data_IF_382238887348
#
_entry.id   IF_382238887348
#
_cell.length_a   1.000
_cell.length_b   1.000
_cell.length_c   1.000
_cell.angle_alpha   90.00
_cell.angle_beta   90.00
_cell.angle_gamma   90.00
#
_symmetry.space_group_name_H-M   'P 1'
#
loop_
_entity.id
_entity.type
_entity.pdbx_description
1 polymer ?
#
# COMPACT_ATOMS: atom_id res chain seq x y z
N UNK A 1 -14.61 8.88 -12.54
CA UNK A 1 -15.07 7.98 -11.33
C UNK A 1 -13.64 7.49 -10.10
N UNK A 2 -12.52 7.86 -10.87
CA UNK A 2 -11.79 7.04 -9.61
C UNK A 2 -11.25 7.91 -8.16
N UNK A 3 -11.97 9.38 -8.26
CA UNK A 3 -11.81 10.19 -7.27
C UNK A 3 -13.14 10.13 -6.24
N UNK A 4 -13.95 9.10 -6.36
CA UNK A 4 -15.53 8.57 -5.97
C UNK A 4 -15.21 7.47 -5.56
N UNK A 5 -14.39 6.33 -5.69
CA UNK A 5 -13.94 5.22 -5.06
C UNK A 5 -13.10 5.48 -4.32
N UNK A 6 -12.02 6.46 -4.32
CA UNK A 6 -10.91 7.43 -3.21
C UNK A 6 -12.12 7.67 -2.07
N UNK A 7 -12.95 8.54 -2.26
CA UNK A 7 -13.31 8.83 -0.81
C UNK A 7 -14.12 8.13 -0.17
N UNK A 8 -14.99 7.06 -1.46
CA UNK A 8 -15.85 5.85 -0.38
C UNK A 8 -14.74 5.07 0.04
N UNK A 9 -13.45 4.50 -0.05
CA UNK A 9 -12.38 4.01 0.58
C UNK A 9 -11.92 5.14 2.00
N UNK A 10 -12.22 6.16 1.89
CA UNK A 10 -11.79 6.92 3.08
C UNK A 10 -12.33 6.98 4.16
N UNK A 11 -13.95 7.05 3.66
CA UNK A 11 -15.29 7.56 4.27
C UNK A 11 -15.70 6.02 4.86
N UNK A 12 -15.45 4.71 4.55
CA UNK A 12 -16.03 3.63 5.04
C UNK A 12 -14.87 3.32 6.08
N UNK A 13 -15.87 2.99 7.33
CA UNK A 13 -15.58 2.49 8.41
C UNK A 13 -15.13 1.06 7.93
N UNK A 14 -15.35 -0.06 7.32
CA UNK A 14 -15.37 -1.13 7.21
C UNK A 14 -13.70 -1.58 6.61
N UNK A 15 -12.74 -2.35 6.89
CA UNK A 15 -11.55 -2.86 6.45
C UNK A 15 -12.74 -3.41 4.38
N UNK A 16 -13.25 -4.08 4.73
CA UNK A 16 -13.61 -4.80 3.16
C UNK A 16 -14.27 -3.61 2.51
N UNK A 17 -14.68 -2.32 2.86
CA UNK A 17 -14.79 -1.04 2.03
C UNK A 17 -14.18 -0.72 1.18
N UNK A 18 -12.56 -0.54 2.37
CA UNK A 18 -11.37 0.17 1.86
C UNK A 18 -10.45 -0.68 1.07
N UNK A 19 -10.69 -1.70 1.15
CA UNK A 19 -10.61 -2.98 0.36
C UNK A 19 -10.81 -3.03 -1.03
N UNK A 20 -11.96 -2.82 -1.11
CA UNK A 20 -12.55 -2.62 -2.48
C UNK A 20 -12.35 -1.70 -3.20
N UNK A 21 -12.71 -0.60 -2.05
CA UNK A 21 -12.35 0.97 -3.03
C UNK A 21 -11.03 0.63 -3.51
N UNK A 22 -9.40 0.59 -2.77
CA UNK A 22 -8.80 0.02 -3.17
C UNK A 22 -8.31 -0.35 -4.48
N UNK A 23 -9.14 -1.80 -4.66
CA UNK A 23 -9.25 -2.98 -5.64
C UNK A 23 -9.43 -1.83 -6.87
N UNK A 24 -10.64 -1.10 -6.84
CA UNK A 24 -11.04 -0.51 -7.80
C UNK A 24 -10.21 0.05 -8.31
N UNK A 25 -9.79 0.85 -7.49
CA UNK A 25 -8.46 1.95 -7.45
C UNK A 25 -7.29 1.31 -8.48
N UNK A 26 -7.24 0.57 -8.05
CA UNK A 26 -5.86 -0.14 -8.49
C UNK A 26 -6.27 -0.93 -9.80
N UNK A 27 -7.30 -1.29 -10.22
CA UNK A 27 -7.63 -1.98 -11.30
C UNK A 27 -8.18 -1.06 -12.12
N UNK A 28 -8.98 0.13 -12.08
CA UNK A 28 -8.79 1.39 -13.26
C UNK A 28 -7.61 1.98 -12.97
N UNK A 29 -6.83 1.67 -12.46
CA UNK A 29 -5.43 2.27 -12.68
C UNK A 29 -4.41 1.36 -13.65
N UNK A 30 -4.68 0.26 -13.76
CA UNK A 30 -4.31 -1.01 -14.73
C UNK A 30 -4.88 -0.86 -15.85
N UNK A 31 -6.16 -0.08 -16.37
CA UNK A 31 -6.80 -0.11 -17.27
C UNK A 31 -7.27 1.04 -17.79
N UNK A 32 -6.34 2.05 -17.80
CA UNK A 32 -6.90 3.57 -17.92
C UNK A 32 -5.66 4.12 -18.90
N UNK A 33 -5.53 4.70 -19.96
CA UNK A 33 -4.34 5.38 -20.51
C UNK A 33 -3.84 6.61 -19.30
N UNK A 34 -2.55 6.65 -18.92
CA UNK A 34 -1.15 7.47 -18.17
C UNK A 34 -1.90 8.59 -17.60
N UNK A 35 -2.33 9.30 -18.97
CA UNK A 35 -2.59 10.75 -19.29
C UNK A 35 -3.60 10.82 -18.19
N UNK A 36 -4.95 9.91 -18.30
CA UNK A 36 -6.14 10.22 -17.63
C UNK A 36 -6.10 10.18 -16.19
N UNK A 37 -5.09 9.06 -16.38
CA UNK A 37 -5.01 8.69 -14.53
C UNK A 37 -4.08 9.47 -14.16
N UNK A 38 -3.01 10.35 -14.81
CA UNK A 38 -2.52 11.62 -14.13
C UNK A 38 -3.80 12.46 -13.79
N UNK A 39 -4.85 12.77 -15.10
CA UNK A 39 -5.01 14.25 -14.51
C UNK A 39 -6.43 13.54 -13.42
N UNK A 40 -6.53 12.26 -12.96
CA UNK A 40 -7.84 12.16 -12.09
C UNK A 40 -7.43 11.98 -10.84
N UNK A 41 -6.39 11.77 -10.97
CA UNK A 41 -5.73 11.53 -9.32
C UNK A 41 -4.13 12.70 -8.76
N UNK A 42 -3.97 13.46 -9.41
CA UNK A 42 -2.92 14.33 -9.27
C UNK A 42 -3.76 15.84 -8.17
N UNK A 43 -5.08 15.31 -8.12
CA UNK A 43 -5.99 16.65 -7.39
C UNK A 43 -6.03 15.73 -6.09
N UNK A 44 -6.05 14.60 -6.12
CA UNK A 44 -6.85 14.00 -4.91
C UNK A 44 -5.14 13.62 -3.61
N UNK A 45 -5.41 13.49 -2.82
CA UNK A 45 -4.64 13.13 -1.91
C UNK A 45 -4.18 11.83 -1.35
N UNK A 46 -4.50 11.04 -2.45
CA UNK A 46 -4.12 9.28 -3.04
C UNK A 46 -2.88 8.65 -2.26
N UNK A 47 -1.68 9.56 -2.32
CA UNK A 47 -0.13 9.49 -1.38
C UNK A 47 -0.61 9.16 0.11
N UNK A 48 -1.37 10.44 1.14
CA UNK A 48 -1.84 10.15 2.64
C UNK A 48 -2.96 9.39 2.73
N UNK A 49 -3.97 8.93 1.40
CA UNK A 49 -4.87 7.79 1.71
C UNK A 49 -3.88 6.44 1.87
N UNK A 50 -2.87 6.28 0.99
CA UNK A 50 -1.82 4.87 1.09
C UNK A 50 -1.20 4.89 2.06
N UNK A 51 -0.93 6.18 2.73
CA UNK A 51 0.06 5.79 3.80
C UNK A 51 -1.03 5.67 5.00
N UNK A 52 -1.69 5.77 4.66
CA UNK A 52 -2.89 5.87 6.36
C UNK A 52 -3.10 4.00 6.08
N UNK A 53 -3.44 3.44 4.30
CA UNK A 53 -3.52 2.29 4.56
C UNK A 53 -2.48 1.64 4.78
N UNK A 54 -1.05 1.47 4.87
CA UNK A 54 -0.10 1.08 4.72
C UNK A 54 -0.17 0.86 6.66
N UNK A 55 -0.29 1.90 7.38
CA UNK A 55 -0.53 1.93 8.64
C UNK A 55 -1.25 0.89 9.14
N UNK A 56 -1.77 0.50 8.31
CA UNK A 56 -3.43 -0.69 9.26
C UNK A 56 -2.39 -1.64 9.84
N UNK A 57 -3.26 -2.67 10.55
CA UNK A 57 -3.36 -3.38 11.32
C UNK A 57 -3.63 -4.80 10.24
N UNK A 58 -4.67 -4.70 9.40
CA UNK A 58 -5.04 -5.78 8.56
C UNK A 58 -4.46 -5.82 7.56
N UNK A 59 -3.50 -6.77 7.06
CA UNK A 59 -2.69 -7.53 6.12
C UNK A 59 -3.07 -7.64 4.48
N UNK A 60 -4.74 -7.52 4.30
CA UNK A 60 -5.26 -7.57 3.57
C UNK A 60 -5.42 -6.02 2.98
N UNK A 61 -5.82 -4.77 3.52
CA UNK A 61 -5.39 -3.81 3.38
C UNK A 61 -4.05 -3.27 2.95
N UNK A 62 -3.13 -3.66 4.31
CA UNK A 62 -1.67 -3.16 3.46
C UNK A 62 -0.96 -4.23 2.29
N UNK A 63 -1.46 -4.93 1.76
CA UNK A 63 -1.17 -5.96 0.77
C UNK A 63 -2.11 -5.08 -0.53
N UNK A 64 -2.68 -4.49 -0.80
CA UNK A 64 -3.77 -3.66 -1.71
C UNK A 64 -3.06 -2.22 -1.73
N UNK A 65 -3.00 -1.85 -0.60
CA UNK A 65 -1.96 -0.50 -0.48
C UNK A 65 -0.77 -0.80 -1.21
N UNK A 66 0.07 -1.93 -0.65
CA UNK A 66 1.50 -1.77 -1.69
C UNK A 66 1.03 -1.93 -3.09
N UNK A 67 0.30 -2.66 -3.08
CA UNK A 67 -0.16 -3.19 -4.84
C UNK A 67 -1.11 -1.65 -5.62
N UNK A 68 -1.38 -1.00 -4.70
CA UNK A 68 -1.79 0.66 -5.67
C UNK A 68 -0.40 1.65 -5.62
N UNK A 69 0.04 1.52 -4.81
CA UNK A 69 1.34 2.32 -4.59
C UNK A 69 2.59 1.81 -5.99
N UNK A 70 2.66 -0.03 -6.28
CA UNK A 70 3.28 -0.23 -7.35
C UNK A 70 2.51 -0.01 -8.64
N UNK A 71 1.44 0.52 -8.54
CA UNK A 71 0.86 0.65 -10.04
C UNK A 71 0.71 2.40 -10.37
N UNK A 72 0.73 2.91 -9.11
CA UNK A 72 0.88 4.38 -9.43
C UNK A 72 2.58 4.73 -9.61
N UNK A 73 3.44 4.09 -8.97
CA UNK A 73 4.52 4.50 -9.58
C UNK A 73 4.90 3.94 -11.18
N UNK A 74 4.73 2.70 -11.21
CA UNK A 74 4.29 2.16 -13.10
C UNK A 74 3.90 3.54 -13.68
N UNK A 75 2.74 3.77 -13.59
CA UNK A 75 2.18 4.78 -14.20
C UNK A 75 2.49 6.19 -14.77
N UNK A 76 3.00 6.72 -12.82
CA UNK A 76 3.11 7.90 -13.27
C UNK A 76 5.20 8.09 -11.90
N UNK A 77 6.29 7.67 -12.79
CA UNK A 77 7.34 7.60 -11.82
C UNK A 77 7.91 9.10 -11.89
N UNK A 78 7.49 10.15 -12.66
CA UNK A 78 8.10 11.01 -12.12
C UNK A 78 7.48 11.70 -11.38
N UNK A 79 5.92 11.65 -10.83
CA UNK A 79 5.19 12.17 -10.32
C UNK A 79 5.46 11.82 -8.45
N UNK A 80 5.07 10.68 -8.38
CA UNK A 80 5.33 9.84 -7.50
C UNK A 80 5.83 9.33 -6.53
N UNK A 81 7.20 9.73 -6.70
CA UNK A 81 8.48 9.57 -5.55
C UNK A 81 8.28 10.72 -4.82
N UNK A 82 8.58 11.98 -5.58
CA UNK A 82 7.66 13.50 -4.40
C UNK A 82 6.75 13.30 -3.62
N UNK A 83 5.54 12.92 -4.10
CA UNK A 83 4.95 13.34 -3.36
C UNK A 83 4.45 12.17 -2.40
N UNK A 84 4.90 10.60 -2.38
CA UNK A 84 5.26 9.41 -1.56
C UNK A 84 6.06 9.69 -0.10
N UNK A 85 7.10 10.60 -0.76
CA UNK A 85 8.03 10.83 -0.24
C UNK A 85 7.44 12.03 0.95
N UNK A 86 6.59 12.93 0.77
CA UNK A 86 6.10 14.04 1.19
C UNK A 86 5.10 14.01 2.31
N UNK A 87 4.06 13.00 1.54
CA UNK A 87 3.31 12.47 2.38
C UNK A 87 3.16 11.17 3.30
N UNK A 88 4.30 10.24 3.51
CA UNK A 88 5.13 9.53 4.63
C UNK A 88 4.56 8.15 4.07
N UNK A 89 4.39 7.65 2.73
CA UNK A 89 4.22 6.70 2.08
C UNK A 89 5.99 6.06 1.95
N UNK A 90 6.97 6.18 1.88
CA UNK A 90 7.89 5.76 1.95
C UNK A 90 8.35 5.26 3.13
N UNK A 91 8.29 6.46 4.22
CA UNK A 91 8.54 5.81 5.80
C UNK A 91 7.83 4.84 6.05
N UNK A 92 6.09 4.58 5.83
CA UNK A 92 5.35 3.50 6.24
C UNK A 92 6.31 1.80 5.17
N UNK A 93 6.83 2.39 3.98
CA UNK A 93 6.99 1.08 3.26
C UNK A 93 8.40 0.55 4.22
N UNK A 94 9.92 1.44 4.68
CA UNK A 94 10.50 1.43 5.29
C UNK A 94 10.23 0.46 6.86
N UNK A 95 9.07 0.99 7.23
CA UNK A 95 8.49 0.65 8.70
C UNK A 95 7.86 -0.94 8.21
N UNK A 96 7.67 -1.02 7.32
CA UNK A 96 7.28 -2.54 6.94
C UNK A 96 7.84 -3.42 6.36
N UNK A 97 9.22 -3.08 5.47
CA UNK A 97 10.18 -3.47 5.71
C UNK A 97 11.15 -4.15 7.16
N UNK A 98 11.50 -3.27 7.81
CA UNK A 98 11.92 -3.58 9.15
C UNK A 98 10.93 -4.64 9.89
N UNK A 99 9.76 -4.64 9.54
CA UNK A 99 8.79 -5.28 10.21
C UNK A 99 9.02 -6.80 10.36
N UNK A 100 8.99 -6.83 8.66
CA UNK A 100 9.34 -8.19 8.22
C UNK A 100 10.48 -8.53 8.41
N UNK A 101 11.77 -8.15 7.91
CA UNK A 101 12.91 -8.26 8.70
C UNK A 101 12.80 -8.52 10.18
N UNK A 102 12.42 -8.42 11.07
CA UNK A 102 12.58 -8.44 12.70
C UNK A 102 11.78 -9.45 12.57
N UNK A 103 10.36 -10.10 11.64
CA UNK A 103 9.93 -10.90 11.65
C UNK A 103 10.54 -12.50 11.60
N UNK A 104 11.29 -11.87 10.27
CA UNK A 104 12.27 -13.56 9.12
C UNK A 104 13.20 -13.36 10.66
N UNK A 105 13.94 -12.77 11.64
CA UNK A 105 14.78 -13.14 12.08
C UNK A 105 14.46 -14.11 13.49
N UNK A 106 12.94 -13.58 13.67
CA UNK A 106 12.33 -14.65 15.04
C UNK A 106 11.73 -15.92 14.47
N UNK A 107 11.87 -15.89 13.29
CA UNK A 107 11.31 -16.93 12.70
C UNK A 107 12.45 -17.71 12.03
N UNK A 108 13.59 -17.35 11.94
CA UNK A 108 14.84 -18.32 11.91
C UNK A 108 15.18 -18.73 13.36
N UNK A 109 15.34 -17.80 14.63
CA UNK A 109 15.68 -17.81 15.54
C UNK A 109 14.67 -19.45 16.21
N UNK A 110 13.75 -19.30 16.15
CA UNK A 110 12.61 -20.02 16.06
C UNK A 110 12.70 -21.63 15.82
N UNK A 111 12.85 -21.62 14.63
CA UNK A 111 13.43 -22.92 13.55
C UNK A 111 14.78 -23.60 14.48
N UNK A 112 15.55 -22.86 14.86
CA UNK A 112 16.72 -23.49 15.24
C UNK A 112 16.72 -23.49 16.65
N UNK A 113 15.83 -23.38 17.67
CA UNK A 113 15.56 -23.33 19.12
C UNK A 113 14.82 -25.49 18.96
N UNK A 114 14.18 -25.10 17.64
CA UNK A 114 13.87 -26.83 17.28
C UNK A 114 14.18 -27.67 16.67
N UNK A 115 15.75 -27.51 16.09
CA UNK A 115 16.43 -28.57 15.55
C UNK A 115 17.67 -28.42 16.52
N UNK A 116 17.96 -28.25 17.61
CA UNK A 116 18.44 -28.50 18.63
C UNK A 116 18.49 -29.62 19.76
N UNK A 117 17.73 -30.32 19.46
CA UNK A 117 17.09 -31.45 20.22
C UNK A 117 17.43 -32.43 19.52
N UNK A 118 18.52 -33.20 19.30
CA UNK A 118 19.00 -34.46 18.48
C UNK A 118 20.22 -34.64 18.46
N UNK A 119 21.10 -35.26 19.73
CA UNK A 119 22.42 -35.02 19.98
C UNK A 119 22.13 -35.91 20.88
#
# INVERSE_FOLDING_TARGET
>A
MLPVLLRVSEAGTGAGLRLAGLRALATAAAASERSALRAALLPLPVSSSLARALRSGDEGVVAQALRAAELLLDAMPDACPAAFAREGVLHELERLEAEADGRAGNCGAAVEARGGRGG
#
